data_IF_828580805414
#
_entry.id   IF_828580805414
#
_cell.length_a   1.000
_cell.length_b   1.000
_cell.length_c   1.000
_cell.angle_alpha   90.00
_cell.angle_beta   90.00
_cell.angle_gamma   90.00
#
_symmetry.space_group_name_H-M   'P 1'
#
loop_
_entity.id
_entity.type
_entity.pdbx_description
1 polymer ?
#
# COMPACT_ATOMS: atom_id res chain seq x y z
N UNK A 1 -3.11 -8.57 11.44
CA UNK A 1 -3.92 -7.46 9.92
C UNK A 1 -3.90 -6.25 10.33
N UNK A 2 -4.22 -5.92 11.36
CA UNK A 2 -4.15 -4.40 11.35
C UNK A 2 -2.95 -3.70 11.30
N UNK A 3 -1.58 -4.31 12.49
CA UNK A 3 -0.07 -4.28 12.18
C UNK A 3 0.25 -3.72 10.54
N UNK A 4 -0.30 -5.11 9.64
CA UNK A 4 0.22 -5.00 8.06
C UNK A 4 -0.37 -3.77 7.46
N UNK A 5 -1.53 -3.60 7.83
CA UNK A 5 -2.86 -1.98 7.59
C UNK A 5 -1.85 -0.80 7.77
N UNK A 6 -1.25 -0.64 8.95
CA UNK A 6 -0.34 0.31 9.22
C UNK A 6 0.49 0.69 8.88
N UNK A 7 1.84 -0.61 8.26
CA UNK A 7 2.76 -1.22 7.12
C UNK A 7 2.17 -0.58 6.03
N UNK A 8 1.32 -1.12 5.35
CA UNK A 8 0.84 -0.38 3.48
C UNK A 8 0.46 0.97 4.10
N UNK A 9 0.04 1.84 5.37
CA UNK A 9 -0.39 2.89 5.11
C UNK A 9 0.59 3.73 5.18
N UNK A 10 2.07 3.17 6.05
CA UNK A 10 3.56 3.93 5.84
C UNK A 10 3.95 3.97 4.88
N UNK A 11 3.49 2.86 4.10
CA UNK A 11 4.33 2.98 2.34
C UNK A 11 3.59 4.32 1.87
N UNK A 12 2.27 3.93 1.87
CA UNK A 12 1.43 5.42 0.85
C UNK A 12 1.87 6.63 1.71
N UNK A 13 2.06 7.24 3.11
CA UNK A 13 2.18 8.32 3.79
C UNK A 13 3.96 8.51 3.34
N UNK A 14 4.51 7.97 3.21
CA UNK A 14 5.72 8.56 2.83
C UNK A 14 5.72 9.06 1.46
N UNK A 15 5.29 8.30 0.20
CA UNK A 15 5.35 8.88 -1.10
C UNK A 15 5.25 9.99 -0.94
N UNK A 16 3.70 11.49 -0.33
CA UNK A 16 4.11 12.65 -0.82
C UNK A 16 5.15 13.32 -0.23
N UNK A 17 5.88 13.24 0.82
CA UNK A 17 7.27 13.59 1.16
C UNK A 17 8.50 13.31 0.23
N UNK A 18 8.54 12.03 0.09
CA UNK A 18 9.68 11.37 -0.97
C UNK A 18 9.12 12.43 -2.57
N UNK A 19 8.01 12.37 -3.15
CA UNK A 19 7.95 12.90 -4.42
C UNK A 19 8.09 14.34 -4.22
N UNK A 20 7.45 15.04 -3.18
CA UNK A 20 7.89 16.46 -2.92
C UNK A 20 9.56 16.98 -3.53
N UNK A 21 10.10 16.28 -2.17
CA UNK A 21 11.56 16.03 -2.64
C UNK A 21 12.53 16.27 -3.38
N UNK A 22 11.86 14.81 -4.45
CA UNK A 22 12.43 14.62 -6.06
C UNK A 22 11.70 15.35 -6.73
N UNK A 23 10.62 16.32 -6.71
CA UNK A 23 10.19 17.44 -7.51
C UNK A 23 11.06 18.55 -7.39
N UNK A 24 11.38 19.04 -6.14
CA UNK A 24 12.30 19.65 -5.65
C UNK A 24 13.71 20.06 -6.07
N UNK A 25 14.40 18.65 -6.34
CA UNK A 25 15.38 18.05 -6.45
C UNK A 25 15.78 17.87 -8.37
N UNK A 26 14.87 18.22 -8.70
CA UNK A 26 14.55 18.18 -10.27
C UNK A 26 14.24 19.55 -10.75
N UNK A 27 14.22 20.48 -9.85
CA UNK A 27 13.80 22.10 -10.20
C UNK A 27 12.44 22.54 -10.23
N UNK A 28 11.24 21.67 -10.55
CA UNK A 28 10.50 21.92 -10.95
C UNK A 28 9.23 21.27 -9.81
N UNK A 29 9.53 22.18 -9.16
CA UNK A 29 8.20 21.74 -7.61
C UNK A 29 6.88 21.47 -8.60
N UNK A 30 5.93 21.75 -9.17
CA UNK A 30 4.80 21.57 -9.45
C UNK A 30 4.74 20.34 -10.22
N UNK A 31 5.93 19.70 -10.62
CA UNK A 31 5.97 18.35 -10.37
C UNK A 31 5.36 17.25 -9.53
N UNK A 32 5.46 17.67 -8.64
CA UNK A 32 5.28 16.70 -7.44
C UNK A 32 3.38 16.62 -7.44
N UNK A 33 2.56 17.57 -7.58
CA UNK A 33 1.40 17.38 -7.97
C UNK A 33 1.08 16.31 -8.88
N UNK A 34 1.58 16.60 -10.29
CA UNK A 34 1.65 15.64 -11.49
C UNK A 34 1.39 14.05 -11.03
N UNK A 35 2.83 14.04 -10.76
CA UNK A 35 3.66 12.72 -9.97
C UNK A 35 2.43 12.27 -8.93
N UNK A 36 1.92 12.47 -7.86
CA UNK A 36 1.01 11.92 -7.02
C UNK A 36 -0.44 12.43 -7.78
N UNK A 37 -0.80 12.90 -9.08
CA UNK A 37 -1.92 12.32 -10.03
C UNK A 37 -1.76 11.29 -10.66
N UNK A 38 -0.59 10.88 -11.22
CA UNK A 38 -0.16 9.81 -12.07
C UNK A 38 -0.64 8.69 -10.87
N UNK A 39 0.20 8.89 -9.51
CA UNK A 39 -0.25 7.98 -8.59
C UNK A 39 -1.72 7.27 -8.45
N UNK A 40 -2.42 8.46 -8.20
CA UNK A 40 -3.87 8.26 -8.24
C UNK A 40 -4.71 7.68 -9.14
N UNK A 41 -4.37 8.10 -10.69
CA UNK A 41 -5.00 7.78 -11.96
C UNK A 41 -4.41 6.54 -11.83
N UNK A 42 -3.21 5.98 -11.48
CA UNK A 42 -2.91 3.98 -11.27
C UNK A 42 -3.72 3.69 -10.50
N UNK A 43 -4.09 4.08 -9.30
CA UNK A 43 -4.64 3.52 -8.45
C UNK A 43 -6.01 3.11 -8.79
N UNK A 44 -6.61 4.98 -9.31
CA UNK A 44 -8.08 4.51 -10.01
C UNK A 44 -8.27 3.31 -10.83
N UNK A 45 -6.95 3.33 -11.93
CA UNK A 45 -7.41 2.04 -13.05
C UNK A 45 -7.36 1.21 -12.55
N UNK A 46 -6.72 0.46 -11.53
CA UNK A 46 -6.03 -0.67 -10.49
C UNK A 46 -7.11 -0.83 -9.74
N UNK A 47 -8.09 0.17 -9.02
CA UNK A 47 -9.24 -0.26 -8.68
C UNK A 47 -10.03 -0.70 -9.57
N UNK A 48 -10.68 0.18 -10.86
CA UNK A 48 -11.87 -0.01 -11.93
C UNK A 48 -11.49 -1.75 -12.16
N UNK A 49 -9.76 -1.99 -12.69
CA UNK A 49 -9.65 -3.48 -13.00
C UNK A 49 -9.93 -4.50 -12.41
N UNK A 50 -9.73 -4.01 -10.87
CA UNK A 50 -10.06 -4.99 -10.04
C UNK A 50 -11.17 -5.44 -9.38
N UNK A 51 -12.33 -4.15 -10.12
CA UNK A 51 -13.91 -4.94 -9.95
C UNK A 51 -14.27 -6.49 -10.50
N UNK A 52 -13.18 -6.84 -11.65
CA UNK A 52 -14.29 -7.75 -12.84
C UNK A 52 -13.58 -8.96 -11.64
N UNK A 53 -12.58 -9.23 -10.78
CA UNK A 53 -11.75 -9.88 -10.30
C UNK A 53 -12.61 -10.35 -8.98
N UNK A 54 -13.08 -12.02 -9.58
CA UNK A 54 -13.77 -12.80 -8.53
C UNK A 54 -12.93 -12.81 -7.00
N UNK A 55 -13.98 -13.66 -5.89
CA UNK A 55 -13.45 -13.49 -5.18
C UNK A 55 -12.24 -14.61 -4.68
N UNK A 56 -11.15 -13.65 -3.80
CA UNK A 56 -10.26 -14.28 -3.74
C UNK A 56 -9.71 -15.49 -2.75
N UNK A 57 -9.09 -16.49 -2.71
CA UNK A 57 -8.65 -17.47 -1.97
C UNK A 57 -7.83 -16.87 -1.07
N UNK A 58 -7.23 -17.77 0.10
CA UNK A 58 -6.42 -17.37 1.31
C UNK A 58 -4.72 -16.98 1.03
N UNK A 59 -4.20 -17.13 -0.03
CA UNK A 59 -3.06 -16.19 -0.73
C UNK A 59 -3.19 -15.23 -1.48
N UNK A 60 -4.30 -14.42 -1.49
CA UNK A 60 -4.32 -13.28 -2.19
C UNK A 60 -3.59 -12.10 -1.94
N UNK A 61 -4.21 -12.09 -0.49
CA UNK A 61 -3.87 -10.74 0.37
C UNK A 61 -2.32 -10.77 0.79
N UNK A 62 -1.01 -11.55 0.71
CA UNK A 62 -0.20 -11.13 0.78
C UNK A 62 0.76 -11.31 -0.52
N UNK A 63 -0.18 -11.60 -2.12
CA UNK A 63 0.60 -11.99 -3.24
C UNK A 63 0.07 -10.47 -3.54
N UNK A 64 -0.99 -9.78 -3.03
CA UNK A 64 -1.27 -8.33 -3.57
C UNK A 64 -0.26 -7.40 -2.91
N UNK A 65 -0.16 -7.40 -1.56
CA UNK A 65 0.99 -6.76 -0.79
C UNK A 65 2.12 -6.91 -1.39
N UNK A 66 3.21 -7.93 -1.90
CA UNK A 66 3.87 -8.17 -2.68
C UNK A 66 3.71 -7.66 -3.54
N UNK A 67 2.66 -7.69 -4.66
CA UNK A 67 3.26 -6.79 -5.87
C UNK A 67 3.02 -5.67 -5.62
N UNK A 68 2.06 -4.49 -4.58
CA UNK A 68 2.32 -3.72 -4.09
C UNK A 68 3.88 -3.13 -3.23
N UNK A 69 4.36 -3.31 -3.14
CA UNK A 69 5.57 -3.79 -2.36
C UNK A 69 6.81 -3.58 -3.27
N UNK A 70 6.61 -4.69 -4.46
CA UNK A 70 7.55 -4.86 -5.73
C UNK A 70 7.16 -3.21 -6.38
N UNK A 71 6.52 -3.09 -6.39
CA UNK A 71 6.33 -1.67 -7.52
C UNK A 71 6.68 -0.36 -6.64
N UNK A 72 7.22 -0.23 -5.77
CA UNK A 72 7.96 0.48 -5.30
C UNK A 72 9.31 0.84 -5.60
N UNK A 73 9.85 -0.31 -5.41
CA UNK A 73 11.14 -0.97 -5.74
C UNK A 73 11.90 -0.37 -7.21
N UNK A 74 11.20 0.20 -8.73
CA UNK A 74 11.91 1.10 -9.12
C UNK A 74 12.21 2.02 -9.06
N UNK A 75 11.43 3.02 -8.05
CA UNK A 75 11.59 4.86 -8.13
C UNK A 75 12.57 4.74 -7.06
N UNK A 76 13.52 3.71 -6.46
CA UNK A 76 14.61 3.50 -6.03
C UNK A 76 16.00 3.95 -6.96
N UNK A 77 15.44 3.89 -8.11
CA UNK A 77 16.88 3.95 -9.57
C UNK A 77 16.88 5.83 -8.99
N UNK A 78 15.62 6.54 -9.22
CA UNK A 78 15.46 8.07 -9.67
C UNK A 78 15.28 8.23 -10.96
N UNK A 79 14.86 7.93 -12.06
CA UNK A 79 14.71 7.98 -13.47
C UNK A 79 14.20 9.06 -13.28
N UNK A 80 14.65 9.57 -14.47
CA UNK A 80 13.87 11.05 -15.12
C UNK A 80 12.16 11.13 -14.64
N UNK A 81 11.67 12.55 -14.76
CA UNK A 81 10.38 12.31 -14.20
C UNK A 81 9.12 12.19 -15.16
N UNK A 82 8.78 11.68 -16.62
CA UNK A 82 8.12 11.17 -16.94
C UNK A 82 8.53 9.97 -16.46
N UNK A 83 9.59 9.15 -16.55
CA UNK A 83 9.71 8.01 -15.87
C UNK A 83 9.40 7.40 -15.00
N UNK A 84 9.52 8.37 -13.48
CA UNK A 84 8.88 8.48 -12.19
C UNK A 84 7.16 8.29 -12.35
N UNK A 85 6.69 9.32 -13.06
CA UNK A 85 5.37 9.51 -13.15
C UNK A 85 4.60 7.94 -13.39
N UNK A 86 5.56 7.15 -14.51
CA UNK A 86 4.46 5.76 -15.19
C UNK A 86 4.82 5.27 -14.03
N UNK A 87 6.05 4.78 -13.50
CA UNK A 87 6.00 4.07 -12.30
C UNK A 87 5.59 4.47 -11.09
N UNK A 88 5.08 5.58 -10.29
CA UNK A 88 4.34 5.91 -9.66
C UNK A 88 3.17 5.43 -9.86
N UNK A 89 2.43 5.91 -11.01
CA UNK A 89 1.01 4.92 -11.94
C UNK A 89 1.12 3.71 -11.53
N UNK A 90 2.28 3.09 -11.93
CA UNK A 90 2.43 1.49 -11.98
C UNK A 90 2.05 1.35 -10.28
N UNK A 91 2.87 2.10 -9.26
CA UNK A 91 2.90 1.72 -8.19
C UNK A 91 1.57 1.63 -7.38
N UNK A 92 0.78 2.78 -7.58
CA UNK A 92 -0.68 3.34 -7.24
C UNK A 92 -1.71 2.31 -7.70
N UNK A 93 -1.63 1.08 -8.96
CA UNK A 93 -2.17 0.38 -9.14
C UNK A 93 -2.15 -0.99 -8.09
N UNK A 94 -1.79 -1.27 -7.30
CA UNK A 94 -1.68 -2.44 -6.62
C UNK A 94 -2.44 -2.21 -5.30
N UNK A 95 -2.69 -0.74 -4.47
CA UNK A 95 -3.23 -0.09 -4.09
C UNK A 95 -4.57 -0.18 -3.37
N UNK A 96 -5.59 -0.11 -4.45
CA UNK A 96 -6.94 -1.10 -4.78
C UNK A 96 -7.33 -2.45 -4.24
N UNK A 97 -6.96 -2.87 -4.83
CA UNK A 97 -6.20 -4.31 -4.64
C UNK A 97 -6.17 -5.02 -3.02
N UNK A 98 -5.28 -4.50 -2.49
CA UNK A 98 -5.04 -4.53 -1.37
C UNK A 98 -6.05 -3.98 -0.62
N UNK A 99 -6.20 -2.84 -0.60
CA UNK A 99 -7.52 -2.59 0.64
C UNK A 99 -9.06 -3.20 0.00
N UNK A 100 -9.02 -3.67 -1.18
CA UNK A 100 -10.27 -4.34 -1.09
C UNK A 100 -10.28 -6.07 -0.51
N UNK A 101 -9.18 -6.42 -0.38
CA UNK A 101 -8.63 -7.63 0.07
C UNK A 101 -8.38 -7.75 1.60
N UNK A 102 -8.38 -6.51 2.33
CA UNK A 102 -7.86 -5.96 3.22
C UNK A 102 -9.89 -5.73 4.13
N UNK A 103 -10.25 -5.32 3.62
CA UNK A 103 -11.77 -5.02 3.90
C UNK A 103 -12.87 -6.62 3.79
N UNK A 104 -12.62 -7.38 2.82
CA UNK A 104 -13.09 -8.39 2.38
C UNK A 104 -12.75 -9.33 4.24
N UNK A 105 -11.27 -9.22 4.07
CA UNK A 105 -10.78 -9.92 5.25
C UNK A 105 -11.21 -9.47 6.76
N UNK A 106 -11.78 -8.28 6.53
CA UNK A 106 -11.70 -7.50 8.30
C UNK A 106 -13.72 -7.86 8.03
N UNK A 107 -14.21 -8.31 7.27
CA UNK A 107 -15.77 -8.25 7.30
C UNK A 107 -15.56 -9.79 7.51
N UNK A 108 -15.18 -10.59 6.71
CA UNK A 108 -14.78 -11.83 7.23
C UNK A 108 -14.51 -12.55 8.89
N UNK A 109 -13.41 -11.65 9.59
CA UNK A 109 -13.46 -11.47 10.80
C UNK A 109 -13.75 -11.15 11.87
N UNK A 110 -14.99 -10.37 11.30
CA UNK A 110 -16.14 -8.87 11.97
C UNK A 110 -17.23 -10.09 13.17
N UNK A 111 -17.10 -10.19 13.91
CA UNK A 111 -18.11 -10.99 14.89
C UNK A 111 -19.81 -10.10 14.07
N UNK A 112 -20.85 -10.76 14.47
CA UNK A 112 -21.86 -10.15 13.78
C UNK A 112 -22.40 -8.77 14.64
N UNK A 113 -23.09 -7.83 13.77
CA UNK A 113 -22.88 -6.55 14.26
C UNK A 113 -21.69 -5.42 14.65
N UNK A 114 -20.80 -6.02 14.15
CA UNK A 114 -19.26 -5.41 14.63
C UNK A 114 -18.64 -4.74 13.07
N UNK A 115 -19.38 -5.25 12.16
CA UNK A 115 -18.36 -5.12 10.73
C UNK A 115 -18.00 -3.50 10.65
N UNK A 116 -19.09 -2.58 11.02
CA UNK A 116 -18.81 -0.85 11.29
C UNK A 116 -17.24 -1.03 11.58
N UNK A 117 -17.20 -1.70 13.01
CA UNK A 117 -16.09 -1.02 13.86
C UNK A 117 -15.31 -1.64 13.35
N UNK A 118 -15.30 -2.79 12.71
CA UNK A 118 -13.95 -3.69 11.99
C UNK A 118 -13.39 -2.66 11.16
N UNK A 119 -14.46 -1.79 10.09
CA UNK A 119 -13.69 -1.14 9.12
C UNK A 119 -13.38 0.12 9.47
N UNK A 120 -13.87 0.74 10.65
CA UNK A 120 -13.58 2.05 11.41
C UNK A 120 -12.19 1.84 12.01
N UNK A 121 -11.56 0.77 12.32
CA UNK A 121 -9.80 0.15 12.78
C UNK A 121 -9.26 -0.20 11.90
N UNK A 122 -9.97 -0.58 10.34
CA UNK A 122 -8.98 -0.64 9.12
C UNK A 122 -8.31 0.92 8.90
N UNK A 123 -9.47 1.44 8.80
CA UNK A 123 -9.11 2.88 8.47
C UNK A 123 -8.02 4.05 9.40
N UNK A 124 -8.57 3.69 10.81
CA UNK A 124 -7.31 4.32 11.43
C UNK A 124 -6.13 3.58 11.50
N UNK A 125 -6.51 2.53 11.52
CA UNK A 125 -5.07 1.67 11.28
C UNK A 125 -4.13 2.36 10.27
N UNK A 126 -4.54 2.84 8.75
CA UNK A 126 -4.03 2.72 7.27
C UNK A 126 -3.57 4.21 7.75
N UNK A 127 -4.57 5.20 8.28
CA UNK A 127 -4.26 6.68 8.71
C UNK A 127 -3.32 6.75 9.77
N UNK A 128 -2.98 6.31 10.88
CA UNK A 128 -1.39 6.16 11.83
C UNK A 128 -0.57 5.55 10.59
N UNK A 129 -0.69 4.33 10.25
CA UNK A 129 0.56 4.28 9.17
C UNK A 129 1.05 5.51 8.84
N UNK A 130 -0.08 5.98 7.60
CA UNK A 130 0.39 7.15 6.52
C UNK A 130 0.82 8.29 7.60
N UNK A 131 0.23 8.47 8.53
CA UNK A 131 1.07 10.11 9.31
C UNK A 131 2.47 9.75 9.63
N UNK A 132 2.57 8.14 10.39
CA UNK A 132 4.10 8.02 10.50
C UNK A 132 5.07 7.56 9.56
N UNK A 133 4.95 7.10 8.35
CA UNK A 133 5.19 6.67 7.10
C UNK A 133 6.02 8.69 6.72
N UNK A 134 5.13 9.91 6.72
CA UNK A 134 5.57 10.54 6.31
C UNK A 134 6.37 11.30 6.93
N UNK A 135 6.21 11.53 8.95
CA UNK A 135 6.83 11.82 9.85
C UNK A 135 8.66 10.95 9.53
N UNK A 136 8.43 9.51 9.29
CA UNK A 136 9.74 9.12 9.23
C UNK A 136 10.50 9.49 7.94
N UNK A 137 9.54 9.49 6.88
CA UNK A 137 10.41 10.00 5.29
C UNK A 137 11.31 11.46 5.51
N UNK A 138 10.58 12.54 6.14
CA UNK A 138 10.69 13.85 6.08
C UNK A 138 12.81 13.83 6.45
N UNK A 139 13.06 13.07 7.30
CA UNK A 139 14.26 13.16 7.52
C UNK A 139 15.46 12.47 6.84
N UNK A 140 15.18 12.04 5.87
CA UNK A 140 15.55 11.28 4.93
C UNK A 140 15.06 11.88 3.38
N UNK A 141 14.43 12.40 3.58
CA UNK A 141 13.52 13.00 2.01
C UNK A 141 14.84 13.63 1.16
N UNK A 142 15.13 14.33 1.49
CA UNK A 142 16.56 15.75 1.30
C UNK A 142 17.63 14.87 0.57
N UNK A 143 18.37 13.22 1.15
CA UNK A 143 19.00 12.54 0.61
C UNK A 143 18.66 11.38 -0.34
N UNK A 144 19.47 10.76 -0.94
CA UNK A 144 18.88 9.78 -2.01
C UNK A 144 18.34 8.88 -1.49
N UNK A 145 17.45 8.71 -0.29
CA UNK A 145 17.17 7.48 0.47
C UNK A 145 15.50 8.11 0.58
N UNK A 146 15.27 9.16 -0.38
CA UNK A 146 13.65 9.37 -0.05
C UNK A 146 12.87 8.65 -0.14
N UNK A 147 12.88 8.00 -1.67
CA UNK A 147 12.00 6.74 -1.64
C UNK A 147 12.52 5.32 -0.61
N UNK A 148 13.14 5.06 -0.06
CA UNK A 148 13.38 3.89 0.81
C UNK A 148 12.29 3.53 1.58
N UNK A 149 11.68 3.98 2.24
CA UNK A 149 10.34 3.94 3.26
C UNK A 149 9.57 3.27 2.97
N UNK A 150 9.28 3.50 1.81
CA UNK A 150 8.04 3.06 1.08
C UNK A 150 8.42 1.60 0.38
N UNK A 151 8.98 1.25 0.20
CA UNK A 151 9.45 -0.50 -0.05
C UNK A 151 9.97 -1.30 1.49
N UNK A 152 10.54 -0.46 1.73
CA UNK A 152 10.61 -0.78 3.34
C UNK A 152 9.52 -1.33 4.42
N UNK A 153 8.87 -0.78 4.21
CA UNK A 153 7.30 -0.55 5.14
C UNK A 153 6.60 -1.62 4.10
N UNK A 154 6.33 -1.35 2.78
CA UNK A 154 5.77 -2.81 2.25
C UNK A 154 6.38 -3.75 1.95
N UNK A 155 7.51 -4.18 2.24
CA UNK A 155 8.17 -5.57 2.53
C UNK A 155 7.65 -6.19 4.20
N UNK A 156 7.51 -4.68 4.88
CA UNK A 156 7.23 -4.90 6.27
C UNK A 156 5.27 -5.82 6.42
N UNK A 157 4.98 -4.96 5.56
CA UNK A 157 3.52 -5.31 5.34
C UNK A 157 3.76 -6.54 4.48
N UNK A 158 4.34 -6.93 3.87
CA UNK A 158 4.01 -8.38 3.16
C UNK A 158 4.60 -9.46 4.17
N UNK A 159 5.72 -9.27 5.28
CA UNK A 159 5.94 -10.15 6.03
C UNK A 159 4.98 -10.25 7.34
N UNK A 160 4.26 -9.59 8.00
CA UNK A 160 2.94 -9.15 8.71
C UNK A 160 1.53 -10.07 7.76
N UNK A 161 1.11 -9.62 6.26
CA UNK A 161 0.59 -10.32 5.91
C UNK A 161 0.20 -12.22 5.64
N UNK A 162 1.47 -12.35 5.37
CA UNK A 162 2.20 -13.54 5.24
C UNK A 162 2.13 -14.54 6.73
N UNK A 163 2.16 -13.89 7.89
CA UNK A 163 2.27 -14.66 8.89
C UNK A 163 1.25 -14.80 9.49
N UNK A 164 0.16 -13.48 8.75
CA UNK A 164 -1.51 -13.77 9.37
C UNK A 164 -2.03 -14.82 8.39
N UNK A 165 -1.68 -15.01 7.08
CA UNK A 165 -2.47 -15.77 6.45
C UNK A 165 -1.91 -17.43 7.04
N UNK A 166 -0.68 -17.51 7.26
CA UNK A 166 0.19 -18.54 7.91
C UNK A 166 -0.47 -19.01 9.12
N UNK A 167 -0.81 -18.49 9.84
CA UNK A 167 -1.13 -18.72 11.15
C UNK A 167 -2.91 -19.00 11.65
N UNK A 168 -3.89 -18.69 10.08
CA UNK A 168 -4.97 -19.51 10.58
C UNK A 168 -5.10 -20.77 10.46
N UNK A 169 -5.39 -21.75 10.79
CA UNK A 169 -5.93 -23.00 10.81
C UNK A 169 -7.01 -23.13 10.23
N UNK A 170 -6.52 -24.33 9.01
CA UNK A 170 -7.28 -24.69 8.01
C UNK A 170 -8.15 -25.18 9.15
N UNK A 171 -9.62 -24.75 9.06
CA UNK A 171 -10.73 -25.27 9.01
C UNK A 171 -10.84 -26.73 8.62
N UNK A 172 -9.97 -27.62 7.93
CA UNK A 172 -10.77 -28.43 7.56
C UNK A 172 -12.21 -29.32 8.51
N UNK A 173 -13.04 -28.78 7.59
CA UNK A 173 -15.04 -29.38 7.77
C UNK A 173 -14.42 -30.56 7.30
N UNK A 174 -14.50 -31.66 7.10
CA UNK A 174 -16.00 -32.69 7.45
C UNK A 174 -15.65 -33.84 8.57
N UNK A 175 -16.04 -33.56 9.76
CA UNK A 175 -17.94 -34.38 9.72
C UNK A 175 -17.23 -35.57 8.64
N UNK A 176 -17.23 -36.99 9.65
CA UNK A 176 -17.42 -37.89 9.70
C UNK A 176 -18.04 -38.17 10.78
#
# INVERSE_FOLDING_TARGET
MLAGVVCVGAAIGSLPVAVTAYAEAAGARALSGWLLAAQAGGALVGGLLYTRAGAGGRGRLPLLTAAFAAGFLPLLALPGPPWMALLLAVAGFALPPVLTAVFTAADRLAPPGTIAEAFAWVITAFTVGSAAGAALTGPVAQFRYGFVPAPVAGLAAVAVMTAVALRRPSRRSRRR
#
